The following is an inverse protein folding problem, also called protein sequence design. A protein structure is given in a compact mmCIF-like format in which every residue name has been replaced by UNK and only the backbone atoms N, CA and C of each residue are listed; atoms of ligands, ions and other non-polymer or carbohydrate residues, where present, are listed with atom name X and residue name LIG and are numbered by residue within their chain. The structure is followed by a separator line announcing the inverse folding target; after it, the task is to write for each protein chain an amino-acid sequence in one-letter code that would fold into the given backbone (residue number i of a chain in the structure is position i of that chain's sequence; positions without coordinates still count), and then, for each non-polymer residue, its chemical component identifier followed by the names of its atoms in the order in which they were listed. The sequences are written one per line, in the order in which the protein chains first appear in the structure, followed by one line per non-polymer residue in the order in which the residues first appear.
data_IF_320862839781
#
_entry.id   IF_320862839781
#
_cell.length_a   1.000
_cell.length_b   1.000
_cell.length_c   1.000
_cell.angle_alpha   90.00
_cell.angle_beta   90.00
_cell.angle_gamma   90.00
#
_symmetry.space_group_name_H-M   'P 1'
#
loop_
_entity.id
_entity.type
_entity.pdbx_description
1 polymer ?
#
# COMPACT_ATOMS: atom_id res chain seq x y z
N UNK A 1 -1.28 21.87 32.32
CA UNK A 1 -0.82 20.24 32.25
C UNK A 1 -1.49 19.89 33.61
N UNK A 2 -3.01 18.75 32.78
CA UNK A 2 -3.69 17.53 34.49
C UNK A 2 -2.88 16.70 34.49
N UNK A 3 -2.67 15.88 35.66
CA UNK A 3 -2.01 14.80 35.74
C UNK A 3 -2.99 13.74 36.46
N UNK A 4 -3.26 12.88 35.76
CA UNK A 4 -3.94 11.83 36.63
C UNK A 4 -2.96 10.43 36.80
N UNK A 5 -2.98 9.74 37.95
CA UNK A 5 -2.06 8.40 38.42
C UNK A 5 -3.21 7.50 38.54
N UNK A 6 -3.05 6.69 37.66
CA UNK A 6 -2.93 4.98 37.89
C UNK A 6 -2.05 4.30 38.90
N UNK A 7 -1.96 3.62 39.49
CA UNK A 7 -1.06 2.74 40.75
C UNK A 7 -2.15 1.16 40.83
N UNK A 8 -1.61 0.67 40.54
CA UNK A 8 -1.70 -1.03 41.84
C UNK A 8 -0.24 -1.47 41.93
N UNK A 9 -0.31 -2.09 42.83
CA UNK A 9 0.81 -2.85 43.39
C UNK A 9 2.22 -2.99 43.15
N UNK A 10 1.64 -2.83 41.74
CA UNK A 10 3.61 -3.45 41.09
C UNK A 10 3.88 -2.23 40.09
N UNK A 11 3.27 -1.23 39.77
CA UNK A 11 3.49 -0.30 38.25
C UNK A 11 2.44 1.15 38.88
N UNK A 12 3.36 2.34 38.78
CA UNK A 12 2.90 3.55 38.56
C UNK A 12 2.94 3.83 37.46
N UNK A 13 1.39 4.46 36.91
CA UNK A 13 1.40 5.23 35.27
C UNK A 13 0.71 6.45 35.23
N UNK A 14 1.73 7.45 34.95
CA UNK A 14 1.41 8.88 35.24
C UNK A 14 0.94 9.38 33.61
N UNK A 15 -0.28 9.38 33.37
CA UNK A 15 -0.65 10.52 31.76
C UNK A 15 -0.45 12.06 31.78
N UNK A 16 0.09 12.65 31.00
CA UNK A 16 -0.11 13.73 31.09
C UNK A 16 -0.44 14.51 30.22
N UNK A 17 -1.94 14.88 30.26
CA UNK A 17 -2.68 15.69 29.81
C UNK A 17 -2.07 17.27 29.74
N UNK A 18 -1.57 17.79 28.11
CA UNK A 18 -1.38 19.02 27.30
C UNK A 18 -2.47 19.60 26.43
N UNK A 19 -3.37 20.00 27.45
CA UNK A 19 -4.02 20.84 26.39
C UNK A 19 -3.90 22.16 26.20
N UNK A 20 -3.65 22.26 24.60
CA UNK A 20 -3.31 23.52 23.40
C UNK A 20 -1.55 23.58 23.41
N UNK A 21 -1.04 22.61 23.74
CA UNK A 21 0.18 22.96 23.55
C UNK A 21 1.13 21.89 22.42
N UNK A 22 1.41 22.03 21.40
CA UNK A 22 2.00 21.28 20.62
C UNK A 22 3.50 20.83 20.00
N UNK A 23 4.35 20.18 20.52
CA UNK A 23 5.65 19.74 20.71
C UNK A 23 6.03 19.30 19.06
N UNK A 24 6.49 19.89 17.81
CA UNK A 24 6.64 20.08 16.96
C UNK A 24 7.89 18.94 16.37
N UNK A 25 8.80 18.96 17.44
CA UNK A 25 10.10 17.85 17.29
C UNK A 25 10.72 17.66 18.23
N UNK A 26 11.57 16.62 17.76
CA UNK A 26 12.38 15.90 19.26
C UNK A 26 12.78 16.85 19.94
N UNK A 27 13.28 17.96 19.64
CA UNK A 27 14.36 18.63 20.65
C UNK A 27 13.14 19.71 21.72
N UNK A 28 12.33 20.04 21.11
CA UNK A 28 10.77 20.24 22.18
C UNK A 28 10.19 19.14 22.59
N UNK A 29 9.99 17.84 22.65
CA UNK A 29 9.83 16.85 23.09
C UNK A 29 10.71 16.93 24.17
N UNK A 30 12.06 16.37 23.97
CA UNK A 30 13.08 16.54 24.90
C UNK A 30 13.10 17.19 26.37
N UNK A 31 13.35 18.79 25.68
CA UNK A 31 12.81 19.59 26.45
C UNK A 31 11.46 19.31 27.42
N UNK A 32 10.39 19.21 26.79
CA UNK A 32 9.06 19.44 27.70
C UNK A 32 9.39 17.71 28.90
N UNK A 33 10.10 16.97 28.43
CA UNK A 33 9.97 15.77 29.02
C UNK A 33 10.54 15.91 30.49
N UNK A 34 12.39 16.56 29.92
CA UNK A 34 12.81 17.52 31.26
C UNK A 34 11.69 18.07 32.25
N UNK A 35 10.86 19.50 31.44
CA UNK A 35 9.71 19.95 32.42
C UNK A 35 8.55 18.91 33.29
N UNK A 36 8.85 17.60 32.56
CA UNK A 36 7.85 17.09 33.52
C UNK A 36 8.19 16.23 34.34
N UNK A 37 9.76 15.84 34.35
CA UNK A 37 10.36 15.30 35.37
C UNK A 37 10.77 16.10 36.52
N UNK A 38 10.99 17.36 36.39
CA UNK A 38 10.90 18.07 37.57
C UNK A 38 9.37 18.25 38.13
N UNK A 39 8.26 18.30 38.07
CA UNK A 39 7.27 18.51 38.41
C UNK A 39 6.61 17.21 38.74
N UNK A 40 7.31 15.78 38.70
CA UNK A 40 7.06 14.31 39.65
C UNK A 40 7.01 14.77 40.96
N UNK A 41 6.55 14.32 41.99
CA UNK A 41 6.42 13.81 43.25
C UNK A 41 8.42 13.78 43.90
N UNK A 42 9.02 14.17 44.46
CA UNK A 42 10.44 14.50 45.24
C UNK A 42 10.91 12.77 45.19
N UNK A 43 9.98 12.04 45.32
CA UNK A 43 10.60 10.19 45.96
C UNK A 43 10.67 9.15 43.98
N UNK A 44 10.28 10.28 42.90
CA UNK A 44 10.91 9.53 41.39
C UNK A 44 11.35 10.35 41.06
N UNK A 45 12.45 11.83 41.26
CA UNK A 45 12.64 12.61 40.99
C UNK A 45 14.47 11.92 40.73
N UNK A 46 14.91 11.29 41.68
CA UNK A 46 16.39 10.80 41.98
C UNK A 46 16.59 9.51 41.47
N UNK A 47 15.53 8.93 40.24
CA UNK A 47 16.19 7.58 39.77
C UNK A 47 16.06 7.82 38.14
N UNK A 48 17.22 8.05 37.51
CA UNK A 48 16.84 8.52 36.10
C UNK A 48 16.95 7.07 35.13
N UNK A 49 17.55 6.01 35.84
CA UNK A 49 17.52 5.24 35.03
C UNK A 49 16.03 3.97 34.67
N UNK A 50 15.34 4.68 35.66
CA UNK A 50 13.75 3.95 35.73
C UNK A 50 12.75 4.61 35.14
N UNK A 51 12.82 6.09 34.37
CA UNK A 51 12.16 6.53 33.54
C UNK A 51 12.36 6.33 31.84
N UNK A 52 11.43 5.39 31.44
CA UNK A 52 11.01 5.14 30.00
C UNK A 52 9.74 5.55 29.04
N UNK A 53 10.06 6.63 28.58
CA UNK A 53 9.08 7.33 27.50
C UNK A 53 9.11 6.01 26.37
N UNK A 54 7.57 5.54 26.14
CA UNK A 54 6.96 3.96 25.80
C UNK A 54 6.63 5.12 23.86
N UNK A 55 5.82 5.68 23.97
CA UNK A 55 5.10 6.12 22.86
C UNK A 55 4.68 7.62 22.88
N UNK A 56 4.43 8.56 21.74
CA UNK A 56 3.92 9.69 21.79
C UNK A 56 2.89 9.38 20.94
N UNK A 57 1.21 9.16 20.82
CA UNK A 57 0.24 9.17 20.05
C UNK A 57 -0.02 10.49 20.25
N UNK A 58 -0.18 10.95 18.57
CA UNK A 58 -0.57 12.46 18.51
C UNK A 58 -2.28 11.74 17.63
N UNK A 59 -3.15 12.02 18.04
CA UNK A 59 -4.34 11.84 17.43
C UNK A 59 -4.92 12.92 15.95
N UNK A 60 -5.66 12.56 15.83
CA UNK A 60 -5.65 13.66 14.41
C UNK A 60 -6.38 14.80 14.79
N UNK A 61 -6.75 15.34 15.99
CA UNK A 61 -7.38 16.47 16.05
C UNK A 61 -6.18 16.95 17.17
N UNK A 62 -5.11 16.35 17.42
CA UNK A 62 -3.46 17.12 18.11
C UNK A 62 -3.39 17.59 19.49
N UNK A 63 -4.64 17.01 20.33
CA UNK A 63 -4.49 17.40 21.62
C UNK A 63 -4.47 16.25 22.64
N UNK A 64 -3.89 15.56 22.74
CA UNK A 64 -3.22 14.37 23.72
C UNK A 64 -2.06 14.04 23.64
N UNK A 65 -1.60 14.02 24.34
CA UNK A 65 0.00 13.32 24.56
C UNK A 65 0.28 11.95 25.54
N UNK A 66 0.14 10.66 25.26
CA UNK A 66 -0.14 10.04 26.19
C UNK A 66 1.40 9.64 26.74
N UNK A 67 1.51 9.86 28.16
CA UNK A 67 3.26 9.31 28.80
C UNK A 67 2.59 8.44 29.61
N UNK A 68 3.13 7.06 29.46
CA UNK A 68 3.76 5.88 30.44
C UNK A 68 4.80 5.71 30.99
N UNK A 69 5.08 5.78 32.00
CA UNK A 69 6.00 5.57 33.25
C UNK A 69 6.10 4.27 33.71
N UNK A 70 7.17 3.21 32.98
CA UNK A 70 7.46 1.87 33.65
C UNK A 70 8.10 1.29 34.65
N UNK A 71 7.88 0.82 35.58
CA UNK A 71 9.65 0.29 36.57
C UNK A 71 10.34 -0.76 35.71
N UNK A 72 11.43 -1.38 36.31
CA UNK A 72 12.35 -1.62 35.46
C UNK A 72 12.41 -3.29 35.35
N UNK A 73 11.24 -4.39 35.87
CA UNK A 73 11.34 -5.28 35.00
C UNK A 73 9.99 -5.84 34.78
N UNK A 74 9.52 -5.38 33.50
CA UNK A 74 8.16 -5.78 33.35
C UNK A 74 8.72 -5.62 31.60
N UNK A 75 8.83 -7.01 31.27
CA UNK A 75 8.55 -7.54 30.04
C UNK A 75 7.29 -8.16 29.58
N UNK A 76 6.36 -7.80 30.00
CA UNK A 76 4.55 -8.12 29.51
C UNK A 76 4.55 -7.58 28.20
N UNK A 77 3.57 -8.10 27.27
CA UNK A 77 3.06 -7.62 26.18
C UNK A 77 2.17 -6.33 26.11
N UNK A 78 2.17 -5.32 25.50
CA UNK A 78 0.85 -4.41 25.21
C UNK A 78 -0.18 -4.65 24.45
N UNK A 79 -1.30 -4.84 26.12
CA UNK A 79 -2.55 -4.93 25.51
C UNK A 79 -3.11 -3.53 24.30
N UNK A 80 -2.88 -3.72 23.12
CA UNK A 80 -3.28 -2.48 22.25
C UNK A 80 -4.80 -1.61 22.91
N UNK A 81 -5.62 -2.40 23.36
CA UNK A 81 -7.13 -2.05 23.76
C UNK A 81 -7.22 -2.20 25.48
N UNK A 82 -7.22 -1.56 26.19
CA UNK A 82 -7.71 -0.83 27.24
C UNK A 82 -8.99 -0.27 27.14
N UNK A 83 -10.03 -0.70 28.23
CA UNK A 83 -11.49 -0.01 28.24
C UNK A 83 -11.47 1.10 28.31
N UNK A 84 -10.31 2.25 29.04
CA UNK A 84 -10.04 3.53 28.79
C UNK A 84 -10.06 4.58 27.74
N UNK A 85 -10.18 3.67 26.47
CA UNK A 85 -9.72 4.27 25.05
C UNK A 85 -11.39 4.22 24.47
N UNK A 86 -12.81 4.11 25.07
CA UNK A 86 -13.71 4.57 24.42
C UNK A 86 -14.18 5.67 25.04
N UNK A 87 -13.98 6.88 23.61
CA UNK A 87 -14.07 7.96 23.51
C UNK A 87 -15.73 7.59 22.85
N UNK A 88 -16.95 7.90 23.25
CA UNK A 88 -18.14 7.85 22.34
C UNK A 88 -17.86 8.41 20.77
N UNK A 89 -18.02 8.22 19.59
CA UNK A 89 -18.87 8.41 18.11
C UNK A 89 -19.47 9.80 18.20
N UNK A 90 -19.26 10.73 17.90
CA UNK A 90 -20.61 11.80 17.63
C UNK A 90 -20.56 12.18 16.51
N UNK A 91 -21.25 11.65 15.14
CA UNK A 91 -22.15 12.24 14.56
C UNK A 91 -21.49 13.15 13.13
N UNK A 92 -21.69 12.66 11.87
CA UNK A 92 -21.60 13.31 11.25
C UNK A 92 -21.63 14.63 10.56
N UNK A 93 -20.07 14.94 9.57
CA UNK A 93 -19.96 16.31 9.09
C UNK A 93 -21.25 16.53 8.55
N UNK A 94 -22.12 17.64 8.82
CA UNK A 94 -22.76 18.85 8.49
C UNK A 94 -21.42 19.97 8.38
N UNK A 95 -21.57 20.59 6.20
CA UNK A 95 -21.46 21.40 6.33
C UNK A 95 -21.12 22.67 7.18
N UNK A 96 -20.07 22.92 7.98
CA UNK A 96 -20.04 24.82 8.84
C UNK A 96 -18.92 25.38 8.43
N UNK A 97 -19.30 26.53 7.72
CA UNK A 97 -18.97 27.54 7.28
C UNK A 97 -17.75 27.79 8.05
N UNK A 98 -16.47 27.82 8.08
CA UNK A 98 -15.83 28.57 9.49
C UNK A 98 -15.06 30.03 8.42
N UNK A 99 -15.60 30.96 8.65
CA UNK A 99 -15.25 32.21 8.68
C UNK A 99 -14.44 32.56 10.17
N UNK A 100 -12.75 33.23 9.42
CA UNK A 100 -12.30 33.88 10.05
C UNK A 100 -11.18 33.25 11.17
N UNK A 101 -9.85 33.35 10.49
CA UNK A 101 -8.96 34.23 11.39
C UNK A 101 -8.05 33.15 12.51
N UNK A 102 -7.16 32.38 11.83
CA UNK A 102 -5.72 31.62 12.35
C UNK A 102 -5.14 31.90 11.59
N UNK A 103 -4.16 32.19 10.70
CA UNK A 103 -2.90 32.22 9.77
C UNK A 103 -1.98 30.89 9.75
N UNK A 104 -2.36 29.72 9.46
CA UNK A 104 -2.08 28.14 9.33
C UNK A 104 -0.27 27.97 8.52
N UNK A 105 -0.01 27.07 9.62
CA UNK A 105 1.68 26.84 8.90
C UNK A 105 1.67 26.29 7.55
N UNK A 106 0.55 25.37 7.08
CA UNK A 106 0.32 25.67 5.64
C UNK A 106 -0.10 26.81 4.77
N UNK A 107 -0.52 27.58 5.28
CA UNK A 107 -0.64 28.93 4.89
C UNK A 107 0.69 29.08 4.71
N UNK A 108 1.63 29.21 5.50
CA UNK A 108 2.95 29.97 5.42
C UNK A 108 3.82 29.78 4.09
N UNK A 109 3.44 28.02 4.42
CA UNK A 109 4.78 27.11 3.32
C UNK A 109 3.62 27.33 1.91
N UNK A 110 2.58 27.99 2.15
CA UNK A 110 2.05 28.01 0.34
C UNK A 110 2.70 29.31 -0.13
N UNK A 111 2.38 30.46 0.66
CA UNK A 111 3.38 31.80 0.64
C UNK A 111 4.55 31.48 0.25
N UNK A 112 4.87 31.21 0.74
CA UNK A 112 6.90 31.13 0.43
C UNK A 112 6.83 30.19 -1.11
N UNK A 113 6.15 29.22 -1.18
CA UNK A 113 6.34 28.33 -2.50
C UNK A 113 5.73 29.28 -3.72
N UNK A 114 4.60 30.30 -3.62
CA UNK A 114 4.48 31.34 -4.38
C UNK A 114 5.37 32.26 -4.73
N UNK A 115 6.22 32.62 -4.12
CA UNK A 115 7.44 33.61 -4.00
C UNK A 115 8.40 32.81 -5.17
N UNK A 116 8.86 31.70 -4.39
CA UNK A 116 9.68 31.18 -4.89
C UNK A 116 9.19 30.78 -6.90
N UNK A 117 8.02 30.32 -6.91
CA UNK A 117 7.35 30.12 -8.28
C UNK A 117 7.06 31.45 -9.15
N UNK A 118 7.13 33.11 -8.45
CA UNK A 118 6.86 33.97 -8.93
C UNK A 118 8.56 34.80 -9.24
N UNK A 119 9.07 34.02 -8.86
CA UNK A 119 10.62 34.66 -9.39
C UNK A 119 11.34 35.54 -8.13
N UNK A 120 10.20 35.77 -7.48
CA UNK A 120 10.85 36.85 -6.26
C UNK A 120 11.56 36.27 -4.67
N UNK A 121 12.98 36.22 -4.77
CA UNK A 121 13.92 35.87 -4.20
C UNK A 121 14.72 36.72 -3.55
N UNK A 122 15.65 36.69 -2.20
CA UNK A 122 16.08 37.39 -1.42
C UNK A 122 15.40 37.85 -0.35
N UNK A 123 14.17 37.42 0.15
CA UNK A 123 13.33 37.63 1.23
C UNK A 123 13.27 36.83 2.18
N UNK A 124 12.93 36.96 3.59
CA UNK A 124 12.66 36.32 4.65
C UNK A 124 11.00 36.55 5.04
N UNK A 125 10.24 35.67 4.99
CA UNK A 125 9.16 35.95 5.40
C UNK A 125 8.20 36.11 7.17
N UNK A 126 7.55 36.06 6.82
CA UNK A 126 7.57 36.39 8.44
C UNK A 126 5.71 36.66 9.14
N UNK A 127 5.67 35.93 9.93
CA UNK A 127 3.99 35.70 10.08
C UNK A 127 3.52 36.98 9.91
N UNK A 128 1.95 37.01 9.99
CA UNK A 128 1.27 38.68 9.86
C UNK A 128 1.00 38.90 11.15
N UNK A 129 0.90 40.21 12.07
CA UNK A 129 0.87 40.73 12.77
C UNK A 129 -0.62 40.72 13.12
N UNK A 130 -1.09 40.35 14.86
CA UNK A 130 -2.50 40.70 15.12
C UNK A 130 -2.71 41.61 14.54
N UNK A 131 -2.39 42.76 14.64
CA UNK A 131 -3.23 44.29 13.76
C UNK A 131 -3.13 44.29 12.62
N UNK A 132 -2.48 42.98 11.83
CA UNK A 132 -3.01 43.02 10.15
C UNK A 132 -2.80 41.55 9.89
N UNK A 133 -3.84 40.88 9.97
CA UNK A 133 -3.99 39.80 9.86
C UNK A 133 -3.69 39.16 8.06
N UNK A 134 -3.78 39.88 7.37
CA UNK A 134 -4.21 39.86 5.84
C UNK A 134 -2.33 40.19 5.32
N UNK A 135 -1.43 40.80 6.42
CA UNK A 135 -0.19 41.34 5.55
C UNK A 135 0.70 40.24 6.15
N UNK A 136 1.38 40.12 5.78
CA UNK A 136 2.85 39.42 5.43
C UNK A 136 4.01 40.34 5.41
N UNK A 137 4.87 40.46 6.01
CA UNK A 137 5.98 40.76 6.18
C UNK A 137 7.06 40.53 5.25
N UNK A 138 7.91 40.92 4.66
CA UNK A 138 9.09 40.41 4.07
C UNK A 138 10.08 41.02 3.94
N UNK A 139 11.10 40.63 4.65
CA UNK A 139 12.20 40.63 5.44
C UNK A 139 13.41 40.66 4.66
N UNK A 140 14.26 41.51 3.49
CA UNK A 140 15.30 41.53 2.70
C UNK A 140 16.31 41.11 3.22
N UNK A 141 17.00 39.70 2.70
CA UNK A 141 18.55 38.92 3.15
C UNK A 141 19.04 39.19 2.31
N UNK A 142 19.11 39.29 0.90
CA UNK A 142 20.33 39.49 0.28
C UNK A 142 19.66 40.96 -1.48
N UNK A 143 20.43 41.04 -1.52
CA UNK A 143 20.07 42.26 -3.16
C UNK A 143 19.39 40.95 -4.16
N UNK A 144 18.29 41.66 -4.60
CA UNK A 144 17.76 41.09 -5.42
C UNK A 144 16.89 42.35 -5.97
N UNK A 145 16.75 41.68 -7.62
CA UNK A 145 15.85 42.31 -8.60
C UNK A 145 14.08 42.45 -8.02
N UNK A 146 13.74 43.58 -8.10
CA UNK A 146 12.22 43.30 -7.67
C UNK A 146 11.31 43.70 -8.82
N UNK A 147 10.45 42.89 -9.23
CA UNK A 147 9.46 42.87 -10.29
C UNK A 147 8.49 43.96 -10.40
N UNK A 148 8.16 44.75 -9.59
CA UNK A 148 7.04 45.71 -9.27
C UNK A 148 7.97 47.10 -9.55
N UNK A 149 8.98 47.59 -9.30
CA UNK A 149 9.62 48.54 -10.11
C UNK A 149 10.87 48.45 -10.79
N UNK A 150 11.15 46.89 -11.36
CA UNK A 150 12.18 47.10 -12.11
C UNK A 150 13.73 47.63 -12.07
N UNK A 151 13.86 47.52 -10.61
CA UNK A 151 14.97 47.96 -9.93
C UNK A 151 15.67 46.92 -8.96
N UNK A 152 16.89 46.86 -8.83
CA UNK A 152 17.58 45.92 -8.04
C UNK A 152 17.57 46.82 -6.30
N UNK A 153 17.61 45.94 -5.56
CA UNK A 153 17.23 46.40 -4.01
C UNK A 153 18.08 45.96 -3.05
N UNK A 154 19.11 46.72 -2.24
CA UNK A 154 20.23 45.81 -1.06
C UNK A 154 19.54 45.71 -0.14
N UNK A 155 18.28 47.21 0.57
CA UNK A 155 17.46 46.62 1.92
C UNK A 155 16.29 47.10 2.39
N UNK A 156 15.64 47.18 0.67
CA UNK A 156 14.28 47.68 0.84
C UNK A 156 13.03 46.52 0.63
N UNK A 157 12.46 46.50 1.78
CA UNK A 157 11.62 45.23 2.15
C UNK A 157 10.40 45.14 1.60
N UNK A 158 9.88 44.20 1.88
CA UNK A 158 8.44 43.92 0.69
C UNK A 158 6.99 43.30 1.51
N UNK A 159 5.73 43.23 0.91
CA UNK A 159 4.94 42.76 2.10
C UNK A 159 3.76 41.86 1.14
N UNK A 160 3.23 40.62 1.50
CA UNK A 160 2.15 40.07 0.65
C UNK A 160 0.71 40.61 1.55
N UNK A 161 0.24 40.90 0.46
CA UNK A 161 -1.80 40.81 0.75
C UNK A 161 -2.44 39.70 0.59
N UNK A 162 -3.29 38.78 1.56
CA UNK A 162 -4.29 37.98 1.29
C UNK A 162 -5.40 38.94 1.26
N UNK A 163 -5.94 38.69 0.35
CA UNK A 163 -7.32 39.10 -0.10
C UNK A 163 -8.15 37.92 -0.75
N UNK A 164 -9.20 37.23 0.32
CA UNK A 164 -9.66 35.90 0.09
C UNK A 164 -8.83 34.39 -0.04
N UNK A 165 -8.75 34.09 -0.94
CA UNK A 165 -8.15 32.76 -1.66
C UNK A 165 -6.72 33.26 -2.86
N UNK A 166 -6.26 34.68 -2.77
CA UNK A 166 -5.28 35.56 -3.66
C UNK A 166 -4.12 36.31 -2.82
N UNK A 167 -3.09 36.08 -3.02
CA UNK A 167 -2.01 36.49 -2.44
C UNK A 167 -1.23 37.45 -3.51
N UNK A 168 -0.47 38.88 -3.26
CA UNK A 168 -0.30 40.05 -3.68
C UNK A 168 0.36 40.23 -3.42
N UNK A 169 1.58 40.25 -3.52
CA UNK A 169 3.32 40.60 -3.29
C UNK A 169 3.17 42.23 -3.98
N UNK A 170 4.08 43.35 -2.95
CA UNK A 170 4.03 44.79 -2.97
C UNK A 170 4.94 44.92 -2.45
N UNK A 171 5.92 45.96 -3.09
CA UNK A 171 7.40 46.79 -2.76
C UNK A 171 7.19 47.82 -2.09
N UNK A 172 7.65 48.22 -0.58
CA UNK A 172 7.50 49.48 -0.19
C UNK A 172 7.83 50.26 -1.12
N UNK A 173 8.94 50.59 -1.65
CA UNK A 173 9.23 51.24 -2.75
C UNK A 173 8.96 52.24 -3.09
N UNK A 174 8.09 50.70 -4.43
CA UNK A 174 6.88 51.16 -5.82
C UNK A 174 5.67 51.91 -4.78
N UNK A 175 5.76 51.51 -3.94
CA UNK A 175 4.48 52.21 -2.85
C UNK A 175 4.56 53.39 -2.69
N UNK A 176 5.76 53.77 -2.39
CA UNK A 176 6.06 55.19 -2.13
C UNK A 176 6.21 56.14 -2.62
N UNK A 177 6.61 55.32 -4.04
CA UNK A 177 7.41 56.26 -5.44
C UNK A 177 6.03 56.32 -6.07
N UNK A 178 4.53 56.32 -5.81
CA UNK A 178 3.59 56.44 -6.75
C UNK A 178 2.99 57.92 -6.50
N UNK A 179 1.90 57.97 -7.95
CA UNK A 179 1.51 59.77 -7.28
C UNK A 179 0.51 59.38 -6.52
N UNK A 180 0.20 60.04 -5.58
CA UNK A 180 -1.09 60.41 -4.85
C UNK A 180 -2.13 59.92 -5.47
N UNK A 181 -3.35 59.04 -5.20
CA UNK A 181 -4.76 58.46 -5.30
C UNK A 181 -4.19 57.27 -6.59
N UNK A 182 -3.08 57.10 -7.36
CA UNK A 182 -2.86 56.13 -8.27
C UNK A 182 -3.04 54.71 -7.27
N UNK A 183 -3.49 53.46 -8.17
CA UNK A 183 -3.43 52.20 -7.16
C UNK A 183 -2.16 51.44 -7.12
N UNK A 184 -2.13 51.06 -5.82
CA UNK A 184 -0.82 50.49 -5.88
C UNK A 184 0.05 49.39 -6.48
N UNK A 185 1.19 49.61 -7.06
CA UNK A 185 1.10 48.30 -7.79
C UNK A 185 1.81 47.27 -7.38
N UNK A 186 1.21 46.02 -7.60
CA UNK A 186 1.30 44.39 -7.55
C UNK A 186 1.46 43.54 -8.16
N UNK A 187 2.18 42.73 -7.90
CA UNK A 187 2.31 41.43 -8.76
C UNK A 187 1.04 40.21 -8.01
N UNK A 188 0.46 40.05 -8.29
CA UNK A 188 -0.69 38.66 -8.62
C UNK A 188 0.41 37.64 -8.24
N UNK A 189 0.33 37.40 -7.04
CA UNK A 189 1.03 35.44 -6.61
C UNK A 189 -0.03 34.50 -7.01
N UNK A 190 0.48 33.53 -8.44
CA UNK A 190 -0.62 32.59 -8.80
C UNK A 190 0.12 30.92 -8.84
N UNK A 191 -0.85 30.05 -8.04
CA UNK A 191 0.06 28.61 -8.12
C UNK A 191 0.17 28.22 -9.68
N UNK A 192 1.16 28.06 -10.61
CA UNK A 192 1.26 27.18 -11.66
C UNK A 192 0.24 26.06 -11.47
N UNK A 193 -0.09 25.43 -12.42
CA UNK A 193 -1.06 24.50 -12.94
C UNK A 193 -0.04 23.61 -11.95
N UNK A 194 -0.26 22.44 -11.28
CA UNK A 194 0.71 21.29 -10.98
C UNK A 194 0.38 19.86 -12.33
N UNK A 195 1.57 19.28 -12.79
CA UNK A 195 1.38 18.23 -13.00
C UNK A 195 0.13 17.79 -12.91
N UNK A 196 -0.11 17.38 -11.75
CA UNK A 196 -1.39 16.63 -11.04
C UNK A 196 -2.60 17.20 -11.63
N UNK A 197 -3.10 18.54 -11.42
CA UNK A 197 -4.12 19.11 -11.87
C UNK A 197 -4.33 19.84 -13.78
N UNK A 198 -3.20 19.43 -14.16
CA UNK A 198 -3.28 19.33 -15.55
C UNK A 198 -3.56 17.83 -15.99
N UNK A 199 -3.27 16.57 -15.73
CA UNK A 199 -3.60 15.55 -15.34
C UNK A 199 -4.65 15.30 -15.25
N UNK A 200 -5.48 15.65 -13.96
CA UNK A 200 -7.02 15.85 -13.90
C UNK A 200 -7.98 16.39 -14.98
N UNK A 201 -7.55 17.60 -15.64
CA UNK A 201 -8.36 17.85 -16.73
C UNK A 201 -8.46 17.61 -17.84
N UNK A 202 -7.08 16.01 -18.04
CA UNK A 202 -7.31 15.44 -19.49
C UNK A 202 -8.25 14.87 -19.43
N UNK A 203 -8.99 14.28 -20.79
CA UNK A 203 -9.85 13.03 -20.45
C UNK A 203 -10.05 12.01 -20.29
N UNK A 204 -10.43 10.76 -19.41
CA UNK A 204 -10.81 9.78 -18.79
C UNK A 204 -10.16 8.79 -19.66
N UNK A 205 -9.13 8.11 -19.29
CA UNK A 205 -8.39 7.30 -19.85
C UNK A 205 -9.44 5.84 -20.29
N UNK A 206 -8.50 5.31 -21.65
CA UNK A 206 -9.44 4.29 -22.27
C UNK A 206 -9.58 2.85 -21.35
N UNK A 207 -10.65 2.60 -20.97
CA UNK A 207 -10.52 1.53 -20.30
C UNK A 207 -10.28 -0.22 -21.53
N UNK A 208 -9.38 -1.16 -21.34
CA UNK A 208 -9.45 -1.98 -22.60
C UNK A 208 -10.46 -2.63 -22.43
N UNK A 209 -10.40 -2.98 -23.53
CA UNK A 209 -11.51 -4.45 -24.07
C UNK A 209 -11.19 -5.96 -23.56
N UNK A 210 -10.17 -5.97 -23.48
CA UNK A 210 -9.11 -6.81 -22.80
C UNK A 210 -8.37 -6.57 -21.29
N UNK A 211 -8.79 -7.69 -20.30
CA UNK A 211 -8.18 -7.81 -19.39
C UNK A 211 -6.54 -8.22 -19.05
N UNK A 212 -5.71 -7.53 -19.49
CA UNK A 212 -4.31 -7.53 -19.87
C UNK A 212 -3.49 -8.14 -18.42
N UNK A 213 -3.91 -7.72 -17.53
CA UNK A 213 -3.77 -8.04 -16.11
C UNK A 213 -4.17 -9.68 -15.94
N UNK A 214 -4.93 -10.30 -16.47
CA UNK A 214 -5.67 -11.68 -16.29
C UNK A 214 -4.87 -12.45 -17.45
N UNK A 215 -4.62 -11.71 -18.68
CA UNK A 215 -4.09 -12.61 -20.27
C UNK A 215 -2.46 -13.20 -19.47
N UNK A 216 -2.88 -14.86 -19.69
CA UNK A 216 -1.63 -15.11 -19.49
C UNK A 216 -0.28 -14.82 -20.90
N UNK A 217 -0.44 -14.73 -21.81
CA UNK A 217 0.34 -14.25 -22.59
C UNK A 217 1.03 -13.14 -22.72
N UNK A 218 0.14 -12.43 -21.84
CA UNK A 218 1.04 -10.86 -21.61
C UNK A 218 2.22 -10.67 -20.16
N UNK A 219 3.07 -10.82 -20.53
CA UNK A 219 4.08 -10.85 -19.36
C UNK A 219 4.60 -9.16 -18.76
N UNK A 220 3.79 -8.58 -19.28
CA UNK A 220 3.82 -7.08 -18.18
C UNK A 220 3.57 -7.56 -17.04
N UNK A 221 4.62 -6.90 -16.61
CA UNK A 221 4.15 -6.82 -14.50
C UNK A 221 4.50 -6.03 -13.86
N UNK A 222 4.12 -6.59 -12.51
CA UNK A 222 4.54 -4.96 -11.60
C UNK A 222 6.02 -4.72 -11.57
N UNK A 223 6.43 -5.15 -11.64
CA UNK A 223 8.61 -4.93 -11.30
C UNK A 223 8.58 -4.21 -13.01
N UNK A 224 7.73 -4.09 -14.29
CA UNK A 224 7.84 -3.09 -15.37
C UNK A 224 7.19 -1.82 -15.30
N UNK A 225 6.35 -1.73 -14.38
CA UNK A 225 5.50 -0.91 -14.15
C UNK A 225 6.57 0.02 -12.97
N UNK A 226 7.10 -0.74 -12.14
CA UNK A 226 8.13 0.29 -11.22
C UNK A 226 9.33 0.76 -12.13
N UNK A 227 9.58 -0.42 -12.76
CA UNK A 227 10.97 0.10 -13.96
C UNK A 227 10.77 1.57 -15.02
N UNK A 228 9.24 1.47 -15.27
CA UNK A 228 9.05 3.12 -16.11
C UNK A 228 9.28 4.37 -14.83
N UNK A 229 9.00 4.39 -13.20
CA UNK A 229 9.26 4.94 -12.69
C UNK A 229 10.88 5.10 -12.71
N UNK A 230 11.34 4.25 -12.33
CA UNK A 230 12.86 4.25 -11.67
C UNK A 230 13.90 5.02 -13.09
N UNK A 231 13.41 4.72 -14.68
CA UNK A 231 14.17 4.54 -15.95
C UNK A 231 14.67 6.10 -16.41
N UNK A 232 13.77 7.04 -15.52
CA UNK A 232 14.11 8.25 -15.83
C UNK A 232 13.19 8.89 -17.49
N UNK A 233 12.98 8.10 -18.35
CA UNK A 233 12.09 7.99 -19.39
C UNK A 233 10.80 8.82 -19.15
N UNK A 234 10.78 9.37 -20.67
CA UNK A 234 9.05 9.76 -20.67
C UNK A 234 8.09 8.81 -21.47
N UNK A 235 6.98 8.81 -20.89
CA UNK A 235 5.93 7.84 -21.27
C UNK A 235 4.60 8.73 -21.90
N UNK A 236 4.12 8.41 -22.67
CA UNK A 236 2.52 8.39 -23.20
C UNK A 236 1.80 8.47 -22.05
N UNK A 237 0.45 8.97 -21.82
CA UNK A 237 -0.44 9.11 -20.94
C UNK A 237 -1.18 7.43 -20.85
N UNK A 238 -1.09 7.11 -22.06
CA UNK A 238 -1.72 6.09 -23.04
C UNK A 238 -1.24 4.77 -22.50
N UNK A 239 0.62 4.47 -22.39
CA UNK A 239 1.00 3.96 -22.20
C UNK A 239 1.52 3.50 -20.51
N UNK A 240 1.25 4.12 -19.74
CA UNK A 240 0.92 4.15 -18.08
C UNK A 240 -0.42 3.89 -17.73
N UNK A 241 -1.21 4.06 -18.68
CA UNK A 241 -2.76 4.11 -18.01
C UNK A 241 -2.64 2.22 -18.79
N UNK A 242 -2.28 1.99 -19.71
CA UNK A 242 -2.30 0.62 -20.13
C UNK A 242 -1.39 -0.50 -19.51
N UNK A 243 -0.33 -0.01 -18.83
CA UNK A 243 0.59 -0.42 -17.73
C UNK A 243 -0.19 -1.24 -16.51
N UNK A 244 -0.80 0.05 -16.18
CA UNK A 244 -1.65 0.19 -14.66
C UNK A 244 -2.40 -0.69 -15.17
N UNK A 245 -3.52 -0.97 -16.05
CA UNK A 245 -4.75 -1.95 -16.32
C UNK A 245 -4.06 -3.23 -16.41
N UNK A 246 -2.59 -3.56 -17.14
CA UNK A 246 -2.33 -4.91 -17.02
C UNK A 246 -1.76 -5.28 -15.90
N UNK A 247 -1.01 -4.35 -14.80
CA UNK A 247 -0.69 -5.02 -13.64
C UNK A 247 -1.01 -4.76 -12.16
N UNK A 248 -2.42 -4.34 -12.74
CA UNK A 248 -3.23 -3.49 -10.78
C UNK A 248 -4.66 -3.89 -10.66
N UNK A 249 -4.76 -4.42 -10.11
CA UNK A 249 -6.44 -4.53 -10.30
C UNK A 249 -6.65 -3.68 -8.32
N UNK A 250 -7.72 -3.49 -8.44
CA UNK A 250 -8.28 -3.01 -6.66
C UNK A 250 -9.79 -3.59 -6.56
N UNK A 251 -9.81 -4.44 -5.24
CA UNK A 251 -11.34 -5.01 -4.67
C UNK A 251 -11.56 -4.20 -4.08
N UNK A 252 -12.70 -3.22 -4.43
CA UNK A 252 -13.30 -2.79 -3.17
C UNK A 252 -14.69 -3.93 -2.68
N UNK A 253 -14.33 -4.52 -1.68
CA UNK A 253 -15.25 -4.55 -0.51
C UNK A 253 -15.38 -3.93 0.72
N UNK A 254 -15.54 -4.25 2.05
CA UNK A 254 -15.48 -3.57 3.20
C UNK A 254 -14.00 -2.65 3.11
N UNK A 255 -12.87 -3.09 2.71
CA UNK A 255 -11.91 -2.28 2.47
C UNK A 255 -11.34 -2.79 1.48
N UNK A 256 -10.19 -1.62 0.85
CA UNK A 256 -9.54 -2.08 -0.43
C UNK A 256 -8.26 -3.35 -0.44
N UNK A 257 -8.25 -4.10 -1.55
CA UNK A 257 -7.36 -4.64 -1.60
C UNK A 257 -6.82 -4.60 -3.10
N UNK A 258 -5.33 -4.47 -2.61
CA UNK A 258 -4.72 -4.46 -3.95
C UNK A 258 -4.18 -5.66 -4.61
N UNK A 259 -4.57 -5.85 -5.94
CA UNK A 259 -4.13 -7.54 -6.65
C UNK A 259 -2.93 -6.66 -7.37
N UNK A 260 -1.65 -7.24 -7.15
CA UNK A 260 -0.70 -6.93 -7.98
C UNK A 260 -0.39 -8.35 -9.27
N UNK A 261 -0.41 -8.01 -10.32
CA UNK A 261 0.51 -8.78 -11.40
C UNK A 261 1.99 -9.02 -11.19
N UNK A 262 2.74 -10.74 -11.12
CA UNK A 262 4.00 -10.82 -10.31
C UNK A 262 4.38 -11.59 -11.06
N UNK A 263 5.89 -11.81 -11.64
CA UNK A 263 6.73 -12.64 -12.11
C UNK A 263 7.27 -13.74 -10.74
N UNK A 264 7.55 -15.07 -11.00
CA UNK A 264 8.28 -15.71 -10.12
C UNK A 264 9.76 -15.81 -11.02
N UNK A 265 10.81 -16.68 -10.03
CA UNK A 265 12.06 -16.59 -10.43
C UNK A 265 12.09 -17.46 -11.92
N UNK A 266 11.06 -18.17 -12.11
CA UNK A 266 10.75 -19.22 -13.19
C UNK A 266 10.43 -18.63 -14.12
N UNK A 267 9.99 -17.36 -14.23
CA UNK A 267 9.11 -17.30 -15.31
C UNK A 267 7.65 -17.02 -15.36
N UNK A 268 7.23 -17.65 -14.00
CA UNK A 268 5.80 -17.55 -13.69
C UNK A 268 5.00 -16.51 -13.32
N UNK A 269 3.68 -16.34 -13.88
CA UNK A 269 3.00 -15.42 -13.32
C UNK A 269 2.40 -16.13 -12.35
N UNK A 270 1.72 -14.71 -10.57
CA UNK A 270 0.67 -14.74 -10.24
C UNK A 270 0.47 -13.89 -9.57
N UNK A 271 -0.51 -13.90 -8.82
CA UNK A 271 -1.04 -12.38 -7.88
C UNK A 271 -0.93 -12.53 -6.52
N UNK A 272 0.18 -11.48 -6.13
CA UNK A 272 0.45 -11.09 -4.72
C UNK A 272 -0.79 -10.05 -4.46
N UNK A 273 -1.32 -9.93 -3.12
CA UNK A 273 -1.99 -8.78 -2.49
C UNK A 273 -1.72 -8.56 -1.57
N UNK A 274 -2.42 -7.16 -1.44
CA UNK A 274 -2.08 -6.10 -0.47
C UNK A 274 -2.80 -5.42 0.46
N UNK A 275 -3.09 -4.86 1.43
CA UNK A 275 -3.98 -3.83 1.63
C UNK A 275 -3.87 -2.74 1.54
N UNK A 276 -3.05 -2.42 1.15
CA UNK A 276 -1.93 -0.76 0.41
C UNK A 276 -0.57 -0.90 0.03
N UNK A 277 -0.57 -0.16 -0.83
CA UNK A 277 0.86 0.38 -2.04
C UNK A 277 1.31 1.66 -1.51
N UNK A 278 2.55 0.97 -1.34
CA UNK A 278 3.63 1.78 -0.76
C UNK A 278 4.20 2.62 -1.56
N UNK A 279 3.85 3.33 -2.51
CA UNK A 279 4.45 4.12 -3.61
C UNK A 279 4.75 5.89 -3.49
N UNK A 280 4.80 6.09 -2.10
CA UNK A 280 5.31 7.61 -2.35
C UNK A 280 6.32 8.22 -2.99
N UNK A 281 7.44 7.15 -3.40
CA UNK A 281 8.94 7.80 -4.14
C UNK A 281 8.52 7.65 -5.27
N UNK A 282 7.28 7.10 -6.04
CA UNK A 282 7.17 6.61 -7.66
C UNK A 282 6.78 8.04 -8.31
N UNK A 283 7.68 8.23 -9.41
CA UNK A 283 6.98 9.02 -9.84
C UNK A 283 6.80 8.70 -11.20
N UNK A 284 6.21 9.06 -12.30
CA UNK A 284 6.39 8.91 -14.08
C UNK A 284 6.16 10.01 -14.90
N UNK A 285 7.18 10.03 -15.56
CA UNK A 285 7.18 11.31 -16.80
C UNK A 285 6.23 11.30 -17.77
N UNK A 286 5.12 12.34 -17.67
CA UNK A 286 4.58 12.10 -18.87
C UNK A 286 4.43 13.10 -20.02
N UNK A 287 5.02 12.40 -20.87
CA UNK A 287 5.21 13.51 -22.42
C UNK A 287 3.67 14.60 -22.48
N UNK A 288 3.02 14.47 -22.31
CA UNK A 288 1.38 14.86 -22.69
C UNK A 288 1.56 16.40 -21.14
N UNK A 289 2.32 16.10 -20.26
CA UNK A 289 2.84 17.37 -18.96
C UNK A 289 3.85 18.01 -19.41
N UNK A 290 4.93 18.09 -20.66
CA UNK A 290 6.21 18.35 -20.89
C UNK A 290 7.75 17.51 -20.21
N UNK A 291 7.02 16.18 -19.90
CA UNK A 291 7.76 15.56 -18.75
C UNK A 291 7.92 15.52 -17.53
N UNK A 292 6.89 16.68 -16.84
CA UNK A 292 6.83 16.54 -15.81
C UNK A 292 6.60 15.43 -14.92
N UNK A 293 7.21 15.22 -13.69
CA UNK A 293 6.91 13.69 -13.00
C UNK A 293 5.35 14.03 -12.08
N UNK A 294 4.56 12.57 -12.33
CA UNK A 294 3.09 12.54 -11.63
C UNK A 294 3.45 11.41 -11.15
N UNK A 295 3.13 11.67 -9.56
CA UNK A 295 3.25 10.15 -8.61
C UNK A 295 2.39 8.94 -9.16
N UNK A 296 2.84 7.88 -9.14
CA UNK A 296 2.38 6.80 -9.78
C UNK A 296 0.95 6.59 -8.71
N UNK A 297 0.76 6.79 -7.81
CA UNK A 297 -0.24 6.29 -6.58
C UNK A 297 -1.22 7.53 -7.32
N UNK A 298 -1.51 8.98 -7.59
CA UNK A 298 -2.40 9.60 -8.26
C UNK A 298 -3.28 9.18 -9.89
N UNK A 299 -2.29 8.61 -10.35
CA UNK A 299 -2.26 7.34 -11.47
C UNK A 299 -3.40 6.27 -11.33
N UNK A 300 -2.66 5.49 -10.27
CA UNK A 300 -3.42 4.46 -9.76
C UNK A 300 -4.94 4.95 -9.21
N UNK A 301 -5.09 5.93 -8.48
CA UNK A 301 -6.66 6.21 -7.98
C UNK A 301 -7.09 6.55 -8.88
N UNK A 302 -6.73 7.56 -10.06
CA UNK A 302 -7.83 7.86 -10.77
C UNK A 302 -7.90 6.75 -11.96
N UNK A 303 -7.45 5.79 -12.07
CA UNK A 303 -7.77 4.54 -12.59
C UNK A 303 -8.93 3.73 -12.14
N UNK A 304 -8.59 4.11 -10.49
CA UNK A 304 -9.84 3.44 -9.50
C UNK A 304 -10.74 3.97 -9.82
N UNK A 305 -11.12 5.32 -9.23
CA UNK A 305 -12.26 6.02 -9.66
C UNK A 305 -13.00 6.45 -11.45
N UNK A 306 -12.13 6.07 -11.78
CA UNK A 306 -12.72 5.98 -13.51
C UNK A 306 -13.05 4.62 -14.01
N UNK A 307 -12.87 3.37 -12.81
CA UNK A 307 -13.28 2.16 -13.33
C UNK A 307 -12.69 1.15 -14.13
N UNK A 308 -11.44 2.15 -14.49
CA UNK A 308 -10.55 1.00 -15.28
C UNK A 308 -10.34 -0.25 -14.82
N UNK A 309 -9.92 -0.47 -13.28
CA UNK A 309 -8.80 -1.57 -12.60
C UNK A 309 -9.89 -1.86 -11.22
N UNK A 310 -10.99 -1.40 -11.42
CA UNK A 310 -12.01 -1.66 -10.42
C UNK A 310 -12.89 -2.89 -9.93
N UNK A 311 -13.17 -3.98 -9.79
CA UNK A 311 -13.77 -5.20 -9.28
C UNK A 311 -14.58 -4.96 -7.76
N UNK A 312 -15.37 -5.95 -7.77
CA UNK A 312 -16.75 -5.83 -6.41
C UNK A 312 -15.76 -6.85 -5.85
N UNK A 313 -15.50 -7.92 -6.18
CA UNK A 313 -14.85 -9.16 -5.66
C UNK A 313 -13.93 -9.58 -6.57
N UNK A 314 -12.72 -10.62 -5.79
CA UNK A 314 -12.50 -11.81 -5.85
C UNK A 314 -12.91 -13.31 -6.28
N UNK A 315 -12.64 -13.79 -7.10
CA UNK A 315 -13.09 -15.15 -7.42
C UNK A 315 -11.80 -16.18 -8.08
N UNK A 316 -12.34 -17.65 -7.64
CA UNK A 316 -11.00 -18.23 -8.53
C UNK A 316 -11.98 -18.95 -9.55
N UNK A 317 -11.76 -18.59 -10.58
CA UNK A 317 -12.57 -19.31 -11.95
C UNK A 317 -12.13 -19.88 -12.89
N UNK A 318 -11.89 -21.15 -12.89
CA UNK A 318 -11.35 -22.10 -13.65
C UNK A 318 -11.87 -22.18 -15.18
N UNK A 319 -11.01 -21.72 -15.93
CA UNK A 319 -11.99 -21.97 -17.29
C UNK A 319 -10.93 -22.75 -18.13
N UNK A 320 -12.19 -23.72 -19.00
CA UNK A 320 -11.66 -24.10 -19.79
C UNK A 320 -10.92 -23.25 -20.95
N UNK A 321 -9.59 -23.30 -21.71
CA UNK A 321 -8.78 -22.51 -22.60
C UNK A 321 -9.53 -21.81 -23.87
N UNK A 322 -10.59 -21.88 -23.67
CA UNK A 322 -11.94 -21.64 -24.64
C UNK A 322 -13.12 -21.18 -24.20
N UNK A 323 -13.03 -20.12 -23.06
CA UNK A 323 -14.46 -20.34 -22.29
C UNK A 323 -14.25 -18.96 -22.91
N UNK A 324 -15.48 -17.91 -22.87
CA UNK A 324 -15.98 -16.74 -23.37
C UNK A 324 -15.41 -15.91 -22.20
N UNK A 325 -15.04 -14.73 -21.96
CA UNK A 325 -14.93 -14.08 -20.71
C UNK A 325 -15.63 -13.96 -19.89
N UNK A 326 -15.78 -14.24 -18.60
CA UNK A 326 -16.67 -13.98 -17.08
C UNK A 326 -17.15 -12.75 -17.05
N UNK A 327 -17.99 -12.60 -16.32
CA UNK A 327 -18.76 -11.41 -15.77
C UNK A 327 -17.52 -10.50 -15.00
N UNK A 328 -17.22 -9.71 -15.56
CA UNK A 328 -16.33 -8.21 -15.79
C UNK A 328 -16.35 -7.60 -14.64
N UNK A 329 -17.59 -8.22 -13.59
CA UNK A 329 -17.95 -7.17 -11.75
C UNK A 329 -16.38 -8.20 -11.28
N UNK A 330 -16.18 -9.08 -11.72
CA UNK A 330 -15.44 -9.84 -10.44
C UNK A 330 -13.61 -10.37 -11.19
N UNK A 331 -13.02 -9.93 -10.08
CA UNK A 331 -11.42 -10.00 -10.22
C UNK A 331 -10.73 -11.68 -10.54
N UNK A 332 -10.74 -12.34 -11.94
CA UNK A 332 -10.33 -13.82 -11.57
C UNK A 332 -9.03 -13.78 -10.92
N UNK A 333 -9.07 -14.74 -9.87
CA UNK A 333 -7.43 -15.17 -9.63
C UNK A 333 -6.74 -16.61 -10.87
N UNK A 334 -7.56 -17.10 -11.47
CA UNK A 334 -6.70 -18.05 -12.62
C UNK A 334 -6.72 -17.62 -13.48
N UNK A 335 -5.56 -17.71 -13.75
CA UNK A 335 -4.49 -16.71 -15.03
C UNK A 335 -4.42 -18.45 -16.37
N UNK A 336 -4.74 -19.13 -15.81
CA UNK A 336 -4.35 -20.80 -16.83
C UNK A 336 -3.25 -21.28 -16.38
N UNK A 337 -3.14 -22.79 -17.02
CA UNK A 337 -2.09 -23.75 -16.60
C UNK A 337 -1.09 -23.19 -17.94
N UNK A 338 0.68 -23.75 -16.81
CA UNK A 338 1.73 -23.16 -17.43
C UNK A 338 1.90 -24.07 -18.75
N UNK A 339 1.45 -25.34 -18.80
CA UNK A 339 1.84 -26.12 -19.99
C UNK A 339 0.20 -25.89 -20.95
N UNK A 340 0.62 -25.23 -22.34
CA UNK A 340 -0.33 -25.43 -23.66
C UNK A 340 -0.60 -26.40 -23.77
N UNK A 341 -1.65 -26.46 -24.50
CA UNK A 341 -2.07 -28.03 -25.49
C UNK A 341 -0.84 -28.11 -26.58
N UNK A 342 -0.51 -29.35 -26.88
CA UNK A 342 0.20 -29.61 -27.74
C UNK A 342 -0.29 -30.55 -28.81
N UNK A 343 0.25 -30.39 -30.44
CA UNK A 343 -0.35 -31.12 -31.31
C UNK A 343 -0.29 -32.60 -31.34
N UNK A 344 1.51 -32.85 -30.79
CA UNK A 344 1.90 -33.63 -30.95
C UNK A 344 2.53 -34.18 -29.88
N UNK A 345 2.53 -35.44 -28.75
CA UNK A 345 2.91 -36.05 -27.93
C UNK A 345 4.42 -36.58 -28.05
N UNK A 346 5.53 -35.63 -27.60
CA UNK A 346 6.74 -36.17 -28.10
C UNK A 346 7.22 -37.80 -26.36
N UNK A 347 7.17 -38.83 -27.61
CA UNK A 347 7.18 -40.20 -26.64
C UNK A 347 8.57 -39.66 -25.66
N UNK A 348 9.39 -39.65 -26.69
CA UNK A 348 10.90 -39.79 -25.56
C UNK A 348 10.72 -38.90 -24.31
N UNK A 349 10.22 -37.98 -24.37
CA UNK A 349 9.77 -36.91 -23.04
C UNK A 349 8.78 -38.13 -22.01
N UNK A 350 7.75 -38.53 -22.35
CA UNK A 350 6.76 -38.57 -21.70
C UNK A 350 6.95 -40.28 -21.48
N UNK A 351 7.54 -40.93 -22.16
CA UNK A 351 7.70 -42.60 -22.00
C UNK A 351 8.37 -42.85 -20.67
N UNK A 352 9.26 -42.56 -19.93
CA UNK A 352 9.94 -42.46 -18.64
C UNK A 352 8.66 -42.37 -17.57
N UNK A 353 8.07 -40.99 -18.00
CA UNK A 353 7.21 -40.61 -16.75
C UNK A 353 6.53 -41.62 -16.61
N UNK A 354 5.50 -41.82 -18.15
CA UNK A 354 4.63 -43.31 -17.80
C UNK A 354 5.11 -44.25 -17.35
N UNK A 355 6.31 -44.95 -17.58
CA UNK A 355 7.06 -46.34 -17.18
C UNK A 355 7.20 -45.53 -15.91
N UNK A 356 7.51 -44.88 -15.13
CA UNK A 356 7.57 -45.25 -13.79
C UNK A 356 6.39 -44.51 -13.44
N UNK A 357 5.33 -43.87 -13.73
CA UNK A 357 3.86 -44.01 -12.79
C UNK A 357 3.50 -45.48 -12.89
N UNK A 358 3.63 -46.59 -14.20
CA UNK A 358 2.79 -48.13 -13.80
C UNK A 358 3.66 -48.82 -13.54
N UNK A 359 5.28 -48.71 -13.74
CA UNK A 359 6.38 -49.74 -12.63
C UNK A 359 6.64 -49.52 -11.38
N UNK A 360 6.72 -48.10 -11.22
CA UNK A 360 7.21 -47.87 -10.09
C UNK A 360 6.30 -47.18 -8.62
N UNK A 361 5.09 -46.67 -9.17
CA UNK A 361 4.04 -46.14 -7.96
C UNK A 361 3.02 -47.13 -8.02
N UNK A 362 2.79 -48.32 -9.53
CA UNK A 362 1.87 -48.74 -9.19
C UNK A 362 2.49 -50.27 -9.27
N UNK A 363 3.25 -50.14 -9.04
CA UNK A 363 4.03 -51.70 -9.26
C UNK A 363 3.71 -52.89 -10.23
N UNK A 364 3.04 -52.49 -11.38
CA UNK A 364 2.82 -52.89 -12.35
C UNK A 364 1.08 -53.32 -12.45
N UNK A 365 0.31 -52.21 -11.09
CA UNK A 365 -1.41 -52.81 -11.48
C UNK A 365 -1.72 -51.88 -12.61
N UNK A 366 -2.37 -52.46 -13.17
CA UNK A 366 -2.88 -51.65 -14.52
C UNK A 366 -3.98 -50.77 -14.44
N UNK A 367 -4.70 -51.22 -13.33
CA UNK A 367 -6.01 -50.77 -13.08
C UNK A 367 -5.79 -49.32 -12.17
N UNK A 368 -4.45 -49.45 -11.15
CA UNK A 368 -4.29 -48.06 -10.22
C UNK A 368 -3.22 -47.41 -11.46
N UNK A 369 -2.61 -47.60 -12.13
CA UNK A 369 -2.40 -46.94 -13.41
C UNK A 369 -3.18 -46.19 -13.59
N UNK A 370 -4.55 -46.84 -14.80
CA UNK A 370 -5.47 -46.24 -15.19
C UNK A 370 -5.98 -45.38 -14.25
N UNK A 371 -6.38 -45.79 -13.18
CA UNK A 371 -6.88 -44.61 -12.27
C UNK A 371 -6.22 -43.71 -11.89
N UNK A 372 -4.59 -43.13 -11.78
CA UNK A 372 -3.36 -42.32 -11.26
C UNK A 372 -3.91 -41.54 -12.41
N UNK A 373 -3.57 -41.77 -13.47
CA UNK A 373 -3.97 -41.24 -15.00
C UNK A 373 -5.54 -40.23 -15.25
N UNK A 374 -6.14 -40.97 -14.40
CA UNK A 374 -7.75 -40.46 -14.46
C UNK A 374 -8.05 -39.10 -13.26
N UNK A 375 -7.11 -39.63 -12.37
CA UNK A 375 -7.43 -38.73 -11.47
C UNK A 375 -6.41 -36.97 -11.75
N UNK A 376 -5.00 -37.70 -12.16
CA UNK A 376 -4.55 -36.40 -12.82
C UNK A 376 -5.48 -35.66 -13.86
N UNK A 377 -5.34 -36.06 -15.00
CA UNK A 377 -6.42 -35.67 -16.11
C UNK A 377 -7.39 -35.00 -15.64
N UNK A 378 -8.40 -35.58 -14.34
CA UNK A 378 -9.28 -34.65 -13.91
C UNK A 378 -8.80 -33.86 -13.87
N UNK A 379 -7.80 -32.92 -13.03
CA UNK A 379 -7.73 -31.87 -12.55
C UNK A 379 -7.33 -30.25 -13.32
N UNK A 380 -6.88 -31.21 -14.92
CA UNK A 380 -6.67 -30.25 -15.93
C UNK A 380 -8.19 -30.32 -16.94
N UNK A 381 -8.73 -31.26 -16.40
CA UNK A 381 -9.97 -31.04 -18.02
C UNK A 381 -11.20 -30.91 -17.59
N UNK A 382 -11.51 -30.49 -15.96
CA UNK A 382 -12.65 -30.71 -15.13
C UNK A 382 -11.81 -29.32 -14.19
N UNK A 383 -11.62 -28.21 -14.18
CA UNK A 383 -10.50 -27.59 -13.62
C UNK A 383 -11.61 -27.25 -12.36
N UNK A 384 -13.28 -26.81 -12.75
CA UNK A 384 -14.15 -26.02 -11.94
C UNK A 384 -14.29 -26.91 -10.90
N UNK A 385 -14.06 -28.48 -11.05
CA UNK A 385 -14.47 -29.64 -9.85
C UNK A 385 -13.31 -30.29 -9.27
N UNK A 386 -13.46 -30.02 -7.97
CA UNK A 386 -12.85 -30.98 -7.16
C UNK A 386 -12.65 -32.60 -7.19
N UNK A 387 -11.64 -33.30 -7.67
CA UNK A 387 -11.86 -34.54 -7.55
C UNK A 387 -11.97 -35.12 -6.19
N UNK A 388 -12.53 -34.56 -5.36
CA UNK A 388 -12.98 -35.24 -3.82
C UNK A 388 -12.44 -36.28 -3.03
N UNK A 389 -11.51 -36.88 -3.75
CA UNK A 389 -10.30 -37.95 -3.63
C UNK A 389 -8.97 -36.99 -3.32
N UNK A 390 -8.10 -38.18 -2.07
CA UNK A 390 -7.02 -37.45 -1.89
C UNK A 390 -5.72 -38.83 -2.60
N UNK A 391 -4.39 -38.83 -3.17
CA UNK A 391 -3.70 -39.78 -3.46
C UNK A 391 -2.83 -39.71 -2.73
N UNK A 392 -2.41 -40.92 -1.63
CA UNK A 392 -1.35 -41.11 -0.35
C UNK A 392 -0.22 -42.36 -0.96
N UNK A 393 0.90 -41.49 -0.93
CA UNK A 393 1.89 -42.27 -2.01
C UNK A 393 2.85 -42.63 -0.92
N UNK A 394 2.47 -43.90 -0.63
CA UNK A 394 3.78 -44.49 0.69
C UNK A 394 4.70 -45.22 -0.06
N UNK A 395 5.78 -45.69 0.29
CA UNK A 395 6.82 -46.51 0.09
C UNK A 395 7.41 -46.85 1.82
N UNK A 396 8.07 -48.33 1.84
CA UNK A 396 9.03 -48.39 2.87
C UNK A 396 10.43 -47.85 2.78
N UNK A 397 11.01 -47.54 1.68
CA UNK A 397 12.06 -46.95 1.23
C UNK A 397 12.18 -45.37 0.82
N UNK A 398 13.10 -44.42 1.50
CA UNK A 398 12.99 -43.10 0.73
C UNK A 398 13.67 -43.19 -0.18
N UNK A 399 13.49 -41.88 -1.01
CA UNK A 399 13.74 -41.73 -2.54
C UNK A 399 13.62 -42.73 -3.30
N UNK A 400 11.87 -43.20 -3.36
CA UNK A 400 11.34 -44.00 -4.01
C UNK A 400 10.87 -43.15 -5.63
N UNK A 401 11.09 -41.99 -5.98
CA UNK A 401 10.50 -40.96 -6.87
C UNK A 401 9.04 -40.91 -6.67
N UNK A 402 8.57 -40.69 -5.58
CA UNK A 402 7.32 -40.58 -4.97
C UNK A 402 6.75 -38.95 -5.57
N UNK A 403 8.17 -38.44 -5.59
CA UNK A 403 7.69 -36.57 -5.73
C UNK A 403 7.98 -36.46 -7.42
N UNK A 404 8.79 -37.26 -8.59
CA UNK A 404 8.66 -37.32 -9.46
C UNK A 404 7.39 -37.13 -10.42
N UNK A 405 6.28 -37.42 -10.45
CA UNK A 405 4.72 -37.64 -10.68
C UNK A 405 4.13 -36.23 -10.16
N UNK A 406 4.11 -35.71 -8.85
CA UNK A 406 3.80 -34.47 -8.42
C UNK A 406 4.32 -33.49 -9.01
N UNK A 407 6.05 -32.96 -9.16
CA UNK A 407 6.70 -32.06 -9.31
C UNK A 407 6.66 -32.36 -10.96
N UNK A 408 6.41 -32.61 -11.68
CA UNK A 408 6.18 -32.76 -12.99
C UNK A 408 4.85 -32.28 -13.26
N UNK A 409 3.69 -32.31 -13.04
CA UNK A 409 2.43 -31.88 -13.07
C UNK A 409 2.15 -30.79 -12.26
N UNK A 410 2.87 -30.21 -11.14
CA UNK A 410 2.68 -29.71 -10.46
C UNK A 410 3.71 -28.54 -10.54
N UNK A 411 5.19 -28.55 -11.32
CA UNK A 411 5.97 -27.54 -11.29
C UNK A 411 6.06 -27.19 -13.32
N UNK A 412 5.67 -28.29 -13.93
CA UNK A 412 5.46 -28.28 -15.73
C UNK A 412 4.78 -28.17 -15.79
N UNK A 413 2.93 -28.68 -15.33
CA UNK A 413 1.87 -28.45 -15.89
C UNK A 413 1.22 -27.19 -15.33
N UNK A 414 0.88 -27.13 -14.18
CA UNK A 414 0.04 -26.22 -13.19
C UNK A 414 0.42 -25.01 -13.21
N UNK A 415 1.95 -25.38 -12.42
CA UNK A 415 2.58 -23.70 -12.63
C UNK A 415 2.74 -23.57 -10.98
N UNK A 416 3.62 -22.94 -9.94
CA UNK A 416 4.03 -22.26 -8.94
C UNK A 416 2.82 -21.56 -8.59
N UNK A 417 2.14 -20.41 -9.23
CA UNK A 417 0.83 -20.36 -8.72
C UNK A 417 -0.28 -21.23 -8.65
N UNK A 418 -0.52 -22.15 -9.64
CA UNK A 418 -1.55 -23.18 -9.06
C UNK A 418 -1.16 -24.86 -8.09
N UNK A 419 0.36 -24.73 -8.37
CA UNK A 419 1.22 -25.88 -6.92
C UNK A 419 1.26 -25.32 -5.92
N UNK A 420 1.26 -26.15 -4.85
CA UNK A 420 1.84 -25.88 -3.19
C UNK A 420 2.38 -27.06 -2.76
N UNK A 421 3.46 -27.38 -2.30
CA UNK A 421 4.26 -28.65 -1.57
C UNK A 421 5.14 -27.99 -0.37
N UNK A 422 4.53 -28.56 0.65
CA UNK A 422 5.18 -28.44 2.15
C UNK A 422 5.04 -29.78 2.76
N UNK A 423 5.83 -29.65 3.87
CA UNK A 423 6.18 -30.21 5.19
C UNK A 423 5.68 -29.90 5.74
N UNK A 424 5.28 -28.67 6.31
CA UNK A 424 4.53 -28.01 7.29
C UNK A 424 2.89 -28.76 7.29
N UNK A 425 2.39 -28.98 7.90
CA UNK A 425 1.28 -29.35 7.89
C UNK A 425 -0.01 -27.93 8.31
N UNK A 426 1.03 -27.39 9.10
CA UNK A 426 0.01 -25.80 9.96
C UNK A 426 -0.11 -24.84 9.02
N UNK A 427 0.87 -24.52 7.81
CA UNK A 427 0.17 -23.88 6.48
C UNK A 427 -0.96 -24.65 6.15
N UNK A 428 -0.98 -25.59 6.28
CA UNK A 428 -2.24 -26.30 5.02
C UNK A 428 -3.75 -26.35 6.10
N UNK A 429 -3.62 -26.80 7.28
CA UNK A 429 -4.29 -27.02 8.43
C UNK A 429 -4.56 -26.23 9.63
N UNK A 430 -3.77 -25.58 9.55
CA UNK A 430 -3.75 -24.45 10.56
C UNK A 430 -4.67 -23.16 10.63
N UNK A 431 -4.41 -22.23 11.34
CA UNK A 431 -5.64 -20.89 11.61
C UNK A 431 -5.14 -20.19 10.40
N UNK A 432 -3.70 -20.24 9.83
CA UNK A 432 -3.37 -19.28 8.61
C UNK A 432 -2.90 -20.23 7.71
N UNK A 433 -4.05 -20.56 6.94
CA UNK A 433 -4.04 -21.27 5.61
C UNK A 433 -4.33 -20.15 4.52
N UNK A 434 -3.19 -19.24 4.25
CA UNK A 434 -3.60 -18.53 2.97
C UNK A 434 -2.87 -19.02 1.81
N UNK A 435 -1.70 -19.58 2.09
CA UNK A 435 -0.74 -20.48 1.25
C UNK A 435 -1.08 -21.36 0.24
N UNK A 436 -2.45 -21.76 0.75
CA UNK A 436 -3.44 -22.60 -0.14
C UNK A 436 -4.26 -21.95 -1.07
N UNK A 437 -4.80 -20.89 -0.60
CA UNK A 437 -5.75 -20.18 -1.32
C UNK A 437 -5.38 -20.01 -2.99
N UNK A 438 -6.51 -19.93 -4.13
CA UNK A 438 -6.61 -20.47 -4.90
C UNK A 438 -5.69 -21.58 -5.75
N UNK A 439 -4.91 -22.37 -4.59
CA UNK A 439 -4.16 -23.93 -5.40
C UNK A 439 -4.90 -25.04 -5.98
N UNK A 440 -4.49 -25.30 -7.22
CA UNK A 440 -5.46 -26.76 -7.44
C UNK A 440 -4.62 -27.89 -7.00
N UNK A 441 -3.05 -27.90 -6.92
CA UNK A 441 -2.90 -28.91 -6.05
C UNK A 441 -1.78 -28.92 -4.95
N UNK A 442 -2.17 -29.68 -3.78
CA UNK A 442 -1.95 -29.29 -2.91
C UNK A 442 -1.13 -30.59 -2.52
N UNK A 443 0.59 -30.28 -2.08
CA UNK A 443 1.15 -31.80 -2.11
C UNK A 443 1.62 -31.51 -0.39
N UNK A 444 1.30 -32.39 0.18
CA UNK A 444 1.57 -32.92 1.47
C UNK A 444 2.97 -33.93 2.07
N UNK A 445 4.28 -33.08 1.79
CA UNK A 445 5.27 -33.95 1.42
C UNK A 445 6.05 -34.67 3.30
N UNK A 446 6.20 -36.13 3.34
CA UNK A 446 6.32 -36.29 4.91
C UNK A 446 5.41 -35.93 5.89
N UNK A 447 4.04 -36.27 6.02
CA UNK A 447 3.30 -35.52 7.13
C UNK A 447 3.88 -36.90 8.24
N UNK A 448 4.58 -36.71 8.67
CA UNK A 448 4.33 -37.16 10.14
C UNK A 448 3.75 -36.92 10.97
N UNK A 449 2.34 -37.38 11.48
CA UNK A 449 1.09 -37.28 12.78
C UNK A 449 1.88 -37.80 13.92
N UNK A 450 1.69 -37.07 14.41
CA UNK A 450 1.30 -37.74 16.34
C UNK A 450 -0.53 -38.34 16.40
N UNK A 451 -0.35 -39.14 16.71
CA UNK A 451 -2.49 -39.53 16.68
C UNK A 451 -3.09 -38.12 17.43
N UNK A 452 -2.31 -37.22 18.52
CA UNK A 452 -3.26 -36.22 18.83
C UNK A 452 -2.94 -35.11 18.20
N UNK A 453 -2.04 -35.22 16.86
CA UNK A 453 -2.60 -34.32 15.46
C UNK A 453 -3.62 -34.82 14.45
N UNK A 454 -3.79 -35.81 14.61
CA UNK A 454 -4.18 -36.51 13.64
C UNK A 454 -6.03 -36.29 13.95
N UNK A 455 -6.24 -37.02 15.03
CA UNK A 455 -7.74 -36.42 15.85
C UNK A 455 -8.10 -34.70 15.74
N UNK A 456 -6.95 -34.18 15.52
CA UNK A 456 -7.22 -32.38 15.81
C UNK A 456 -7.78 -31.81 13.92
N UNK A 457 -6.50 -32.74 13.38
CA UNK A 457 -6.77 -32.27 11.55
C UNK A 457 -7.74 -33.27 10.87
N UNK A 458 -8.02 -34.37 11.35
CA UNK A 458 -8.71 -34.89 10.48
C UNK A 458 -10.29 -34.77 9.87
N UNK A 459 -11.04 -33.66 10.50
CA UNK A 459 -12.15 -33.50 10.69
C UNK A 459 -12.00 -32.06 9.68
N UNK A 460 -10.94 -30.89 9.67
CA UNK A 460 -10.68 -30.15 8.74
C UNK A 460 -10.13 -30.79 7.25
N UNK A 461 -9.17 -31.76 7.32
CA UNK A 461 -8.89 -32.34 6.01
C UNK A 461 -9.88 -33.22 5.23
N UNK A 462 -10.56 -33.80 5.78
CA UNK A 462 -12.19 -34.24 5.04
C UNK A 462 -13.04 -33.60 4.82
N UNK A 463 -13.37 -31.84 4.92
CA UNK A 463 -14.02 -30.17 4.73
C UNK A 463 -13.12 -30.31 3.64
N UNK A 464 -11.46 -29.98 3.52
CA UNK A 464 -10.66 -29.85 2.39
C UNK A 464 -11.21 -30.42 1.08
N UNK A 465 -11.02 -31.65 1.55
CA UNK A 465 -11.04 -32.57 0.23
C UNK A 465 -12.88 -32.66 -0.70
N UNK A 466 -13.34 -32.88 0.55
CA UNK A 466 -15.07 -32.87 -0.25
C UNK A 466 -15.87 -31.68 -0.21
N UNK A 467 -15.68 -30.20 0.65
CA UNK A 467 -16.88 -29.50 0.41
C UNK A 467 -16.42 -28.67 -0.82
N UNK A 468 -17.83 -27.98 -1.30
CA UNK A 468 -17.93 -27.24 -2.48
C UNK A 468 -17.43 -26.29 -1.81
N UNK A 469 -16.83 -25.73 -3.32
CA UNK A 469 -16.10 -23.90 -3.21
C UNK A 469 -17.38 -23.39 -3.20
#
# INVERSE_FOLDING_TARGET
MSIAESSNEKKISVHVLTSGMRLSNIAQVAVFTELVRKKLPVGLQDKEEHIRVKKAICPKDGSIFDFMIRPPNDESEVIDNSPLLAVPETESVKYANISNETTTEAEFELVETLLKEAGIEGYNLSYPSENFPDKFPLSRISPSHCPICDREHDSDNGYIIRNKKSYSFFCYRANNDREPGSRKPSKKLTISETALDREQKLPSPTKLDRYRISDPNDHFVWGDLIDMCTSGQKFSRSEVYEAIQATVACIQTTSRLWVLKIEDTNGGLYFDMAPKLDLAKYEVNLIELGGEGVKLINLIDRAVTKGLILYRNINFLPYPLNTPAYDTKFFNLFIGFLAKPVAEINEEIMNPILWHVKNIICSGDERLDEYIWNWWAYLVQNPEKKPRTILVLKSTLQQCGKNIITDFIGDKVLGSHLHFATSDLEKILGRFNSAIQARKLIVMNKTGMSSGEWHRFNGHLKSLITERM
#
